data_IF_975328389838
#
_entry.id   IF_975328389838
#
_cell.length_a   1.000
_cell.length_b   1.000
_cell.length_c   1.000
_cell.angle_alpha   90.00
_cell.angle_beta   90.00
_cell.angle_gamma   90.00
#
_symmetry.space_group_name_H-M   'P 1'
#
loop_
_entity.id
_entity.type
_entity.pdbx_description
1 polymer ?
#
# COMPACT_ATOMS: atom_id res chain seq x y z
N UNK A 1 2.93 -3.69 17.22
CA UNK A 1 3.36 -4.87 16.10
C UNK A 1 5.05 -4.80 15.67
N UNK A 2 5.64 -5.38 15.23
CA UNK A 2 6.67 -5.74 14.64
C UNK A 2 6.78 -5.21 12.76
N UNK A 3 8.03 -4.38 12.26
CA UNK A 3 7.74 -4.11 10.79
C UNK A 3 7.16 -5.82 9.90
N UNK A 4 7.69 -6.74 10.04
CA UNK A 4 7.39 -8.06 9.77
C UNK A 4 5.82 -8.34 9.77
N UNK A 5 5.12 -8.22 10.92
CA UNK A 5 3.76 -8.57 11.01
C UNK A 5 3.28 -7.66 10.29
N UNK A 6 3.49 -6.54 10.19
CA UNK A 6 3.12 -5.36 9.53
C UNK A 6 3.03 -5.64 7.68
N UNK A 7 4.16 -6.59 7.55
CA UNK A 7 4.89 -6.92 5.87
C UNK A 7 3.59 -7.72 5.89
N UNK A 8 3.82 -9.30 6.54
CA UNK A 8 2.79 -10.28 6.12
C UNK A 8 1.54 -9.43 6.17
N UNK A 9 0.40 -8.90 6.90
CA UNK A 9 -0.70 -8.46 6.87
C UNK A 9 -0.81 -8.27 5.40
N UNK A 10 0.36 -6.45 5.00
CA UNK A 10 0.01 -6.41 3.59
C UNK A 10 0.08 -6.93 2.42
N UNK A 11 1.28 -8.06 2.70
CA UNK A 11 1.51 -9.16 1.22
C UNK A 11 0.24 -9.72 1.63
N UNK A 12 -0.13 -10.53 2.33
CA UNK A 12 -1.71 -11.29 2.60
C UNK A 12 -3.13 -10.74 1.95
N UNK A 13 -2.85 -9.27 2.09
CA UNK A 13 -4.14 -8.61 2.05
C UNK A 13 -4.10 -8.15 0.96
N UNK A 14 -2.87 -7.75 0.10
CA UNK A 14 -2.67 -7.46 -1.60
C UNK A 14 -2.82 -8.95 -2.16
N UNK A 15 -2.31 -10.03 -1.63
CA UNK A 15 -2.49 -10.81 -2.57
C UNK A 15 -4.49 -11.38 -2.87
N UNK A 16 -5.18 -11.26 -2.10
CA UNK A 16 -6.39 -10.97 -1.95
C UNK A 16 -6.90 -10.45 -3.25
N UNK A 17 -6.23 -9.69 -3.59
CA UNK A 17 -6.97 -8.31 -4.46
C UNK A 17 -5.87 -8.89 -5.65
N UNK A 18 -5.22 -9.56 -5.69
CA UNK A 18 -4.46 -10.07 -7.16
C UNK A 18 -3.56 -8.84 -7.43
N UNK A 19 -3.21 -8.25 -5.97
CA UNK A 19 -1.57 -7.27 -6.49
C UNK A 19 -0.15 -8.00 -5.39
N UNK A 20 0.65 -8.10 -6.36
CA UNK A 20 2.44 -8.67 -5.75
C UNK A 20 2.38 -7.01 -5.50
N UNK A 21 2.93 -6.86 -3.80
CA UNK A 21 3.93 -5.50 -3.03
C UNK A 21 5.15 -5.85 -3.34
N UNK A 22 6.07 -5.01 -3.06
CA UNK A 22 7.74 -4.89 -2.62
C UNK A 22 7.37 -3.89 -2.30
N UNK A 23 8.92 -3.87 -1.00
CA UNK A 23 9.19 -3.20 0.18
C UNK A 23 10.44 -2.42 -0.76
N UNK A 24 10.16 -0.84 -0.35
CA UNK A 24 11.58 0.22 -0.74
C UNK A 24 11.85 0.87 0.52
N UNK A 25 12.56 1.83 0.23
CA UNK A 25 13.30 2.68 1.85
C UNK A 25 11.85 3.63 1.99
N UNK A 26 10.74 3.92 1.60
CA UNK A 26 9.72 4.31 1.78
C UNK A 26 8.14 3.60 2.14
N UNK A 27 8.91 2.54 2.10
CA UNK A 27 6.98 1.76 2.17
C UNK A 27 7.11 0.23 1.62
N UNK A 28 6.27 0.24 1.02
CA UNK A 28 5.55 -0.58 0.10
C UNK A 28 5.22 0.16 -1.37
N UNK A 29 5.19 -0.95 -2.17
CA UNK A 29 4.24 -0.62 -3.58
C UNK A 29 3.81 -1.88 -4.15
N UNK A 30 2.76 -2.11 -5.08
CA UNK A 30 2.72 -2.68 -6.11
C UNK A 30 3.62 -2.87 -7.00
N UNK A 31 4.09 -3.87 -6.99
CA UNK A 31 5.32 -4.49 -7.91
C UNK A 31 4.27 -4.32 -9.60
N UNK A 32 4.92 -3.39 -10.52
CA UNK A 32 4.46 -2.87 -11.86
C UNK A 32 5.03 -3.21 -12.85
N UNK A 33 4.93 -3.93 -13.72
CA UNK A 33 5.19 -4.11 -14.93
C UNK A 33 4.89 -2.91 -16.44
N UNK A 34 4.48 -2.22 -15.52
CA UNK A 34 4.24 -0.83 -16.77
C UNK A 34 3.37 -0.66 -17.40
N UNK A 35 2.26 -1.66 -17.67
CA UNK A 35 1.22 -1.93 -18.17
C UNK A 35 -0.25 -1.74 -17.09
N UNK A 36 0.67 -1.76 -15.67
CA UNK A 36 -0.88 -1.22 -14.97
C UNK A 36 -1.52 -0.27 -14.75
N UNK A 37 -2.88 0.12 -14.17
CA UNK A 37 -3.62 0.83 -14.40
C UNK A 37 -4.25 1.62 -13.18
N UNK A 38 -3.04 0.89 -11.58
CA UNK A 38 -3.34 1.23 -11.08
C UNK A 38 -1.74 1.49 -10.45
N UNK A 39 -1.56 2.59 -9.63
CA UNK A 39 -0.43 2.84 -8.48
C UNK A 39 -0.66 2.55 -7.14
N UNK A 40 -0.48 1.63 -6.75
CA UNK A 40 -0.63 1.87 -5.05
C UNK A 40 1.12 1.98 -3.97
N UNK A 41 0.55 2.39 -3.35
CA UNK A 41 1.98 3.20 -2.36
C UNK A 41 1.25 2.73 -1.13
N UNK A 42 2.84 2.35 0.03
CA UNK A 42 2.15 2.37 1.41
C UNK A 42 3.21 3.24 2.23
N UNK A 43 3.07 4.16 2.80
CA UNK A 43 4.44 5.26 3.61
C UNK A 43 4.31 4.34 4.77
N UNK A 44 5.52 4.83 5.35
CA UNK A 44 5.51 4.66 7.18
C UNK A 44 5.92 5.93 7.56
N UNK A 45 4.85 6.73 7.99
CA UNK A 45 5.11 8.06 8.81
C UNK A 45 5.13 7.51 10.13
N UNK A 46 6.33 8.12 10.40
CA UNK A 46 6.87 8.30 12.18
C UNK A 46 5.84 9.44 13.17
N UNK A 47 4.90 8.32 13.75
CA UNK A 47 4.26 9.14 14.94
C UNK A 47 4.78 9.95 15.88
N UNK A 48 5.04 11.42 15.76
CA UNK A 48 5.91 12.09 16.92
C UNK A 48 5.02 12.14 17.90
N UNK A 49 3.58 12.31 18.14
CA UNK A 49 2.96 11.73 19.29
C UNK A 49 3.00 10.56 20.28
N UNK A 50 3.02 10.08 19.52
CA UNK A 50 3.19 8.11 20.16
C UNK A 50 4.76 7.96 19.83
N UNK A 51 5.68 8.56 19.70
CA UNK A 51 7.14 8.38 20.02
C UNK A 51 7.35 7.95 21.67
N UNK A 52 7.60 6.84 22.05
CA UNK A 52 8.92 6.94 23.36
C UNK A 52 9.97 7.55 23.33
N UNK A 53 10.38 9.07 23.36
CA UNK A 53 11.79 9.18 23.47
C UNK A 53 12.67 8.73 24.15
N UNK A 54 11.99 8.86 25.69
CA UNK A 54 12.69 8.60 26.73
C UNK A 54 12.62 6.61 26.82
N UNK A 55 12.75 5.84 26.00
CA UNK A 55 13.11 4.33 25.74
C UNK A 55 13.47 4.49 24.15
N UNK A 56 13.69 5.28 23.56
CA UNK A 56 13.86 5.66 21.86
C UNK A 56 13.22 4.48 20.91
N UNK A 57 12.25 4.58 21.58
CA UNK A 57 11.16 3.71 20.93
C UNK A 57 10.26 4.66 19.33
N UNK A 58 10.39 4.69 18.29
CA UNK A 58 9.75 5.24 17.73
C UNK A 58 8.57 4.66 17.32
N UNK A 59 7.34 5.74 16.89
CA UNK A 59 6.22 4.63 16.37
C UNK A 59 6.09 4.85 15.16
N UNK A 60 5.66 4.01 14.49
CA UNK A 60 5.43 4.19 12.50
C UNK A 60 4.08 3.88 12.07
N UNK A 61 3.10 4.76 11.84
CA UNK A 61 1.89 4.68 11.52
C UNK A 61 2.05 4.32 10.01
N UNK A 62 1.40 3.43 9.34
CA UNK A 62 1.37 2.69 7.87
C UNK A 62 -0.10 3.80 7.15
N UNK A 63 0.00 4.81 6.18
CA UNK A 63 -0.77 4.75 5.13
C UNK A 63 -1.05 4.54 3.93
N UNK A 64 -2.10 4.48 3.18
CA UNK A 64 -2.06 4.09 2.13
C UNK A 64 -2.97 4.64 1.33
N UNK A 65 -2.17 4.76 0.02
CA UNK A 65 -2.73 5.49 -0.90
C UNK A 65 -2.74 4.82 -2.58
N UNK A 66 -3.79 5.08 -3.40
CA UNK A 66 -4.03 4.63 -4.76
C UNK A 66 -4.12 5.98 -5.90
N UNK A 67 -3.27 5.65 -6.68
CA UNK A 67 -3.32 6.88 -7.89
C UNK A 67 -3.75 5.85 -9.31
N UNK A 68 -4.57 6.34 -10.08
CA UNK A 68 -4.50 5.61 -11.64
C UNK A 68 -3.35 6.33 -12.23
N UNK A 69 -2.94 5.24 -12.83
CA UNK A 69 -1.16 5.55 -13.40
C UNK A 69 -1.28 5.59 -14.91
N UNK A 70 -2.20 5.35 -15.54
CA UNK A 70 -2.81 5.10 -17.24
C UNK A 70 -4.01 5.72 -17.28
N UNK A 71 -4.41 6.53 -18.10
CA UNK A 71 -5.38 7.23 -18.65
C UNK A 71 -5.05 7.67 -20.53
N UNK A 72 -6.11 6.69 -20.93
CA UNK A 72 -6.19 7.72 -22.59
C UNK A 72 -6.14 7.07 -23.23
N UNK A 73 -5.11 7.08 -24.36
CA UNK A 73 -5.10 6.55 -26.07
C UNK A 73 -6.87 6.14 -26.57
N UNK A 74 -6.25 4.77 -27.74
CA UNK A 74 -7.83 4.14 -27.91
C UNK A 74 -8.03 2.48 -27.57
N UNK A 75 -8.16 2.46 -25.92
CA UNK A 75 -8.46 1.12 -25.54
C UNK A 75 -9.36 0.50 -26.56
N UNK A 76 -9.42 -1.11 -26.06
CA UNK A 76 -10.74 -1.72 -26.70
C UNK A 76 -11.84 -1.73 -25.40
N UNK A 77 -13.19 -1.62 -25.71
CA UNK A 77 -13.93 -2.12 -24.70
C UNK A 77 -13.50 -3.07 -23.30
N UNK A 78 -12.85 -4.07 -24.08
CA UNK A 78 -12.50 -5.79 -23.28
C UNK A 78 -11.00 -4.69 -22.30
N UNK A 79 -10.43 -3.92 -22.54
CA UNK A 79 -9.18 -3.33 -22.05
C UNK A 79 -9.57 -2.55 -20.99
N UNK A 80 -10.94 -1.51 -21.26
CA UNK A 80 -11.43 -0.63 -20.51
C UNK A 80 -12.15 -1.40 -19.03
N UNK A 81 -12.62 -2.22 -19.23
CA UNK A 81 -13.39 -3.34 -18.24
C UNK A 81 -12.22 -3.83 -17.57
N UNK A 82 -11.27 -4.20 -18.01
CA UNK A 82 -10.14 -4.87 -17.48
C UNK A 82 -9.03 -3.79 -16.38
N UNK A 83 -9.12 -2.41 -16.66
CA UNK A 83 -8.80 -1.21 -16.06
C UNK A 83 -9.78 -0.62 -15.22
N UNK A 84 -11.22 -0.78 -15.37
CA UNK A 84 -12.23 -0.68 -13.83
C UNK A 84 -11.99 -1.68 -13.20
N UNK A 85 -11.73 -3.23 -13.78
CA UNK A 85 -11.99 -4.06 -12.69
C UNK A 85 -10.36 -4.00 -11.76
N UNK A 86 -9.23 -3.43 -12.71
CA UNK A 86 -7.73 -3.49 -11.45
C UNK A 86 -7.97 -2.24 -10.51
N UNK A 87 -8.74 -1.00 -11.05
CA UNK A 87 -8.66 -0.35 -10.37
C UNK A 87 -9.70 -0.18 -9.05
N UNK A 88 -10.68 -0.60 -9.33
CA UNK A 88 -11.58 -1.32 -8.67
C UNK A 88 -10.93 -1.90 -7.07
N UNK A 89 -10.29 -3.24 -7.96
CA UNK A 89 -9.75 -3.83 -7.10
C UNK A 89 -8.29 -2.73 -6.07
N UNK A 90 -7.67 -2.47 -6.53
CA UNK A 90 -6.86 -1.15 -6.12
C UNK A 90 -6.85 -0.21 -5.31
N UNK A 91 -8.25 0.49 -5.36
CA UNK A 91 -9.15 1.12 -4.77
C UNK A 91 -9.65 0.41 -2.92
N UNK A 92 -10.09 -0.73 -3.66
CA UNK A 92 -10.45 -1.23 -2.36
C UNK A 92 -9.54 -1.79 -1.28
N UNK A 93 -8.26 -2.46 -1.57
CA UNK A 93 -7.26 -2.83 -1.13
C UNK A 93 -7.07 -1.60 -0.33
N UNK A 94 -6.87 -0.65 -0.97
CA UNK A 94 -6.19 0.39 -0.16
C UNK A 94 -6.99 1.09 0.48
N UNK A 95 -8.15 0.65 0.34
CA UNK A 95 -9.29 1.58 1.64
C UNK A 95 -9.19 0.41 2.80
N UNK A 96 -8.86 -1.21 2.35
CA UNK A 96 -8.66 -2.17 3.28
C UNK A 96 -7.88 -1.60 4.42
N UNK A 97 -6.32 -1.55 3.97
CA UNK A 97 -5.41 -0.98 4.22
C UNK A 97 -5.37 0.25 5.80
N UNK A 98 -5.74 1.65 4.66
CA UNK A 98 -5.74 2.37 5.29
C UNK A 98 -6.99 2.26 6.96
N UNK A 99 -8.30 1.50 6.53
CA UNK A 99 -8.99 1.12 8.01
C UNK A 99 -8.91 0.00 9.25
N UNK A 100 -7.35 -0.36 8.57
CA UNK A 100 -6.76 -1.27 9.24
C UNK A 100 -5.99 -0.40 10.24
N UNK A 101 -5.65 0.69 10.31
CA UNK A 101 -4.94 1.99 10.67
C UNK A 101 -3.43 0.87 11.53
N UNK A 102 -2.71 0.58 10.56
CA UNK A 102 -1.60 -0.04 10.99
C UNK A 102 -0.52 0.72 11.58
N UNK A 103 0.18 0.31 12.54
CA UNK A 103 1.83 0.60 13.02
C UNK A 103 2.74 -0.43 13.37
N UNK A 104 3.75 -0.18 13.32
CA UNK A 104 4.97 -0.87 14.03
C UNK A 104 5.90 0.18 14.95
N UNK A 105 6.07 -0.21 16.04
CA UNK A 105 7.56 0.14 16.81
C UNK A 105 8.56 -0.37 16.50
N UNK A 106 10.39 0.64 16.55
CA UNK A 106 11.24 0.43 16.34
C UNK A 106 12.16 1.24 17.46
N UNK A 107 13.27 0.31 17.59
CA UNK A 107 14.25 1.26 18.57
C UNK A 107 14.80 2.10 17.67
N UNK A 108 15.79 3.44 17.98
CA UNK A 108 16.38 4.06 17.25
C UNK A 108 17.68 4.56 18.49
#
# INVERSE_FOLDING_TARGET
MTKQEVNEIITSKAAEYGFEIEENSMGWNNKRTGQDYINIQIFQNSNIEKTDWENHKACIDIEASASVSRMGGSPTPEELLKAADEIARGAKFTADIQNMKLSYERTF
#
